data_IF_489310081644
#
_entry.id   IF_489310081644
#
_cell.length_a   1.000
_cell.length_b   1.000
_cell.length_c   1.000
_cell.angle_alpha   90.00
_cell.angle_beta   90.00
_cell.angle_gamma   90.00
#
_symmetry.space_group_name_H-M   'P 1'
#
loop_
_entity.id
_entity.type
_entity.pdbx_description
1 polymer ?
#
# COMPACT_ATOMS: atom_id res chain seq x y z
N UNK A 1 -24.98 7.17 -2.65
CA UNK A 1 -24.49 8.55 -1.55
C UNK A 1 -25.20 8.12 -0.31
N UNK A 2 -26.45 7.87 0.27
CA UNK A 2 -26.66 7.14 1.40
C UNK A 2 -26.23 6.37 2.21
N UNK A 3 -25.98 5.43 1.26
CA UNK A 3 -25.55 4.06 1.63
C UNK A 3 -23.97 4.28 2.59
N UNK A 4 -23.61 4.88 1.42
CA UNK A 4 -21.56 5.45 1.42
C UNK A 4 -21.50 6.32 2.81
N UNK A 5 -22.78 7.40 2.95
CA UNK A 5 -22.35 8.02 4.22
C UNK A 5 -22.97 6.93 5.45
N UNK A 6 -23.67 5.85 5.54
CA UNK A 6 -23.47 5.40 6.40
C UNK A 6 -22.65 3.95 7.04
N UNK A 7 -21.89 3.86 5.87
CA UNK A 7 -20.64 3.01 6.30
C UNK A 7 -19.83 4.05 6.64
N UNK A 8 -19.69 5.49 6.12
CA UNK A 8 -18.29 6.21 6.52
C UNK A 8 -18.75 6.59 7.37
N UNK A 9 -20.02 6.74 8.37
CA UNK A 9 -20.44 7.15 9.79
C UNK A 9 -20.28 5.63 10.72
N UNK A 10 -20.47 4.63 10.20
CA UNK A 10 -19.97 3.36 10.88
C UNK A 10 -18.47 3.17 11.43
N UNK A 11 -17.92 3.27 10.01
CA UNK A 11 -16.13 3.41 10.00
C UNK A 11 -15.53 4.69 10.84
N UNK A 12 -16.27 5.55 11.44
CA UNK A 12 -15.62 6.81 11.72
C UNK A 12 -16.52 7.08 13.48
N UNK A 13 -16.97 5.74 13.83
CA UNK A 13 -17.97 5.90 14.84
C UNK A 13 -17.16 5.41 16.42
N UNK A 14 -16.51 6.29 17.62
CA UNK A 14 -16.33 5.02 18.46
C UNK A 14 -17.69 4.02 18.58
N UNK A 15 -17.61 2.70 17.89
CA UNK A 15 -18.60 2.11 17.64
C UNK A 15 -18.71 1.34 19.75
N UNK A 16 -19.93 1.32 19.97
CA UNK A 16 -20.73 1.07 21.01
C UNK A 16 -22.01 -0.05 20.02
N UNK A 17 -21.67 0.01 18.65
CA UNK A 17 -22.73 -0.39 18.11
C UNK A 17 -22.20 -1.92 17.14
N UNK A 18 -22.54 -2.95 17.02
CA UNK A 18 -22.71 -4.08 16.33
C UNK A 18 -21.40 -4.39 15.23
N UNK A 19 -21.28 -3.30 14.83
CA UNK A 19 -19.78 -3.96 14.01
C UNK A 19 -18.76 -2.49 14.76
N UNK A 20 -17.47 -3.54 15.51
CA UNK A 20 -16.36 -3.17 15.80
C UNK A 20 -15.42 -2.80 14.94
N UNK A 21 -15.90 -1.90 14.54
CA UNK A 21 -14.73 -1.41 13.21
C UNK A 21 -12.88 -1.37 13.83
N UNK A 22 -13.10 -1.16 14.88
CA UNK A 22 -11.67 -1.09 15.64
C UNK A 22 -10.51 -2.11 15.26
N UNK A 23 -11.16 -3.19 14.95
CA UNK A 23 -10.57 -3.96 14.21
C UNK A 23 -9.77 -3.85 12.82
N UNK A 24 -10.37 -2.91 12.36
CA UNK A 24 -10.06 -2.92 10.75
C UNK A 24 -9.24 -1.78 10.79
N UNK A 25 -9.33 -0.46 11.45
CA UNK A 25 -9.23 0.77 11.64
C UNK A 25 -8.50 1.01 12.91
N UNK A 26 -7.07 0.99 13.15
CA UNK A 26 -6.21 0.54 14.73
C UNK A 26 -5.79 2.03 14.57
N UNK A 27 -5.67 2.63 15.95
CA UNK A 27 -5.33 3.75 16.12
C UNK A 27 -4.27 3.58 17.69
N UNK A 28 -3.15 3.77 17.49
CA UNK A 28 -1.78 3.86 18.93
C UNK A 28 -1.53 4.98 18.56
N UNK A 29 -2.01 5.73 20.15
CA UNK A 29 -1.91 7.44 20.26
C UNK A 29 -0.53 7.31 21.03
N UNK A 30 0.36 8.23 20.67
CA UNK A 30 1.44 8.96 21.27
C UNK A 30 1.68 10.03 21.73
N UNK A 31 1.12 10.33 23.03
CA UNK A 31 0.95 11.31 23.75
C UNK A 31 1.99 12.62 24.04
N UNK A 32 3.49 11.81 24.08
CA UNK A 32 4.84 12.52 23.71
C UNK A 32 5.31 13.20 22.44
N UNK A 33 4.30 12.84 21.74
CA UNK A 33 5.01 13.36 19.93
C UNK A 33 3.84 14.17 19.23
N UNK A 34 4.47 14.65 18.45
CA UNK A 34 3.42 15.06 17.46
C UNK A 34 3.91 14.79 15.89
N UNK A 35 4.29 13.99 15.85
CA UNK A 35 4.73 13.13 14.62
C UNK A 35 3.26 12.00 14.81
N UNK A 36 3.04 11.41 13.61
CA UNK A 36 1.98 10.42 13.42
C UNK A 36 2.92 9.82 12.22
N UNK A 37 2.30 8.25 11.69
CA UNK A 37 2.68 7.65 10.87
C UNK A 37 1.34 6.93 10.44
N UNK A 38 0.69 7.38 9.39
CA UNK A 38 -0.16 6.49 9.05
C UNK A 38 -0.20 5.51 7.71
N UNK A 39 -0.49 4.58 7.50
CA UNK A 39 -0.22 3.34 6.25
C UNK A 39 -1.63 2.29 6.61
N UNK A 40 -1.68 1.87 5.09
CA UNK A 40 -2.88 0.90 4.47
C UNK A 40 -2.32 -0.20 4.15
N UNK A 41 -3.23 -1.25 3.81
CA UNK A 41 -2.00 -2.64 2.64
C UNK A 41 -1.60 -3.18 3.60
N UNK A 42 -0.38 -3.76 3.02
CA UNK A 42 0.66 -4.84 2.90
C UNK A 42 1.47 -3.57 4.37
N UNK A 43 1.88 -2.22 3.75
CA UNK A 43 2.86 -1.40 3.78
C UNK A 43 2.48 -1.25 5.43
N UNK A 44 1.30 -1.51 6.10
CA UNK A 44 1.94 -1.48 7.77
C UNK A 44 1.71 -2.27 8.43
N UNK A 45 2.36 -3.78 8.15
CA UNK A 45 2.80 -4.66 8.45
C UNK A 45 4.19 -4.51 8.75
N UNK A 46 5.10 -3.68 7.95
CA UNK A 46 6.27 -3.54 7.69
C UNK A 46 6.55 -1.95 8.76
N UNK A 47 5.03 -1.23 9.08
CA UNK A 47 5.27 0.12 10.06
C UNK A 47 5.04 -0.43 11.16
N UNK A 48 4.26 -1.90 11.48
CA UNK A 48 4.20 -2.34 12.87
C UNK A 48 5.48 -2.91 12.95
N UNK A 49 6.14 -3.46 12.51
CA UNK A 49 7.70 -4.06 13.17
C UNK A 49 8.80 -3.13 13.54
N UNK A 50 8.63 -1.89 12.46
CA UNK A 50 9.78 -1.40 12.79
C UNK A 50 9.65 0.39 13.21
N UNK A 51 7.91 0.79 13.52
CA UNK A 51 8.08 1.86 13.84
C UNK A 51 8.04 1.46 15.51
N UNK A 52 8.98 3.06 16.55
CA UNK A 52 9.31 3.27 17.85
C UNK A 52 7.51 3.68 17.54
N UNK A 53 6.96 3.21 18.82
CA UNK A 53 5.20 3.70 19.43
C UNK A 53 5.72 4.81 20.43
N UNK A 54 6.79 4.77 21.22
CA UNK A 54 7.07 6.08 21.97
C UNK A 54 7.67 7.48 21.12
N UNK A 55 7.82 7.22 19.87
CA UNK A 55 8.19 8.43 18.81
C UNK A 55 7.15 8.87 18.11
N UNK A 56 6.04 8.17 17.70
CA UNK A 56 5.04 8.83 17.08
C UNK A 56 3.68 7.64 17.07
N UNK A 57 2.56 8.55 17.00
CA UNK A 57 1.29 7.86 16.77
C UNK A 57 1.36 7.06 15.72
N UNK A 58 0.48 6.16 15.36
CA UNK A 58 0.49 4.90 14.54
C UNK A 58 -1.14 4.95 13.50
N UNK A 59 -1.67 5.12 12.72
CA UNK A 59 -3.18 5.06 12.53
C UNK A 59 -2.95 3.65 11.17
N UNK A 60 -3.23 2.67 11.38
CA UNK A 60 -3.60 1.90 10.55
C UNK A 60 -4.83 1.73 9.67
N UNK A 61 -4.91 2.10 8.52
CA UNK A 61 -6.00 2.09 7.51
C UNK A 61 -6.18 0.59 6.72
N UNK A 62 -7.42 -0.10 7.54
CA UNK A 62 -7.54 -1.43 7.19
C UNK A 62 -9.18 -1.62 6.00
N UNK A 63 -9.95 -0.07 6.18
CA UNK A 63 -10.90 0.26 5.21
C UNK A 63 -10.45 1.33 4.50
N UNK A 64 -9.78 1.44 3.22
CA UNK A 64 -9.75 2.80 2.76
C UNK A 64 -10.70 3.36 2.20
N UNK A 65 -12.04 2.83 1.78
CA UNK A 65 -13.05 2.80 1.37
C UNK A 65 -14.56 2.72 1.39
N UNK A 66 -15.43 3.43 2.02
CA UNK A 66 -15.44 4.99 2.25
C UNK A 66 -14.39 5.35 2.82
N UNK A 67 -12.97 6.51 3.26
CA UNK A 67 -12.06 6.97 3.50
C UNK A 67 -12.89 7.38 5.14
N UNK A 68 -12.52 7.05 6.22
CA UNK A 68 -12.29 7.24 7.54
C UNK A 68 -12.28 9.00 8.11
N UNK A 69 -13.10 9.95 7.44
CA UNK A 69 -12.63 11.16 7.56
C UNK A 69 -12.74 11.55 9.26
N UNK A 70 -13.31 11.41 9.68
CA UNK A 70 -13.72 12.03 10.97
C UNK A 70 -12.48 11.03 12.19
N UNK A 71 -12.20 9.62 12.09
CA UNK A 71 -11.03 9.04 12.31
C UNK A 71 -9.87 9.39 12.38
N UNK A 72 -9.81 9.90 11.11
CA UNK A 72 -8.25 10.55 10.71
C UNK A 72 -8.12 11.76 11.55
N UNK A 73 -8.97 12.53 10.96
CA UNK A 73 -9.59 14.24 11.67
C UNK A 73 -9.49 14.27 13.11
N UNK A 74 -9.20 13.23 13.50
CA UNK A 74 -9.39 12.99 15.46
C UNK A 74 -8.21 12.64 15.68
N UNK A 75 -7.62 11.57 15.03
CA UNK A 75 -5.96 11.33 14.77
C UNK A 75 -5.14 11.99 14.97
N UNK A 76 -5.06 13.09 13.67
CA UNK A 76 -4.95 14.50 13.27
C UNK A 76 -4.44 15.46 14.31
N UNK A 77 -5.42 15.40 15.74
CA UNK A 77 -5.31 16.87 16.01
C UNK A 77 -4.01 16.90 16.76
N UNK A 78 -3.62 17.99 17.00
CA UNK A 78 -2.36 17.74 17.85
C UNK A 78 -0.86 17.37 17.08
N UNK A 79 -0.78 16.84 16.03
CA UNK A 79 0.20 16.00 15.31
C UNK A 79 0.29 17.41 14.27
N UNK A 80 1.82 17.69 14.07
CA UNK A 80 2.40 18.60 13.66
C UNK A 80 2.90 17.97 12.22
N UNK A 81 3.40 16.32 11.90
CA UNK A 81 3.82 15.89 11.17
C UNK A 81 3.00 14.69 10.81
N UNK A 82 2.90 14.25 9.67
CA UNK A 82 2.25 13.20 9.59
C UNK A 82 2.92 12.71 7.91
N UNK A 83 3.90 11.19 8.09
CA UNK A 83 4.14 10.35 6.98
C UNK A 83 3.04 9.05 6.87
N UNK A 84 2.82 9.42 5.45
CA UNK A 84 2.03 8.05 4.73
C UNK A 84 2.86 7.34 3.98
N UNK A 85 2.59 6.22 4.59
CA UNK A 85 3.16 4.86 3.72
C UNK A 85 2.12 4.11 2.95
N UNK A 86 2.25 4.11 1.34
CA UNK A 86 0.95 3.01 1.45
C UNK A 86 2.12 2.80 -0.35
N UNK A 87 1.24 1.51 -0.62
CA UNK A 87 1.14 1.16 -1.95
C UNK A 87 0.75 1.90 -3.52
N UNK A 88 1.23 1.90 -4.94
CA UNK A 88 0.75 2.64 -5.52
C UNK A 88 0.74 3.98 -5.79
N UNK A 89 -0.92 4.20 -6.32
CA UNK A 89 -1.55 5.53 -5.97
C UNK A 89 -1.17 6.04 -4.99
N UNK A 90 -0.91 7.70 -4.12
CA UNK A 90 -0.94 8.39 -3.06
C UNK A 90 -2.43 8.44 -2.50
N UNK A 91 -3.19 7.50 -2.57
CA UNK A 91 -4.45 7.61 -2.25
C UNK A 91 -5.28 7.93 -0.77
N UNK A 92 -4.55 7.51 -0.07
CA UNK A 92 -4.48 7.74 1.81
C UNK A 92 -3.87 9.22 1.80
N UNK A 93 -2.59 9.28 1.03
CA UNK A 93 -1.91 10.87 1.43
C UNK A 93 -3.05 11.98 0.95
N UNK A 94 -3.58 12.00 0.06
CA UNK A 94 -4.66 12.99 -0.69
C UNK A 94 -5.62 13.01 0.10
N UNK A 95 -6.74 11.82 0.51
CA UNK A 95 -7.57 11.76 1.53
C UNK A 95 -7.09 12.54 2.69
N UNK A 96 -6.32 12.38 3.06
CA UNK A 96 -5.70 12.82 4.92
C UNK A 96 -5.47 14.69 3.98
N UNK A 97 -4.58 14.88 3.17
CA UNK A 97 -4.73 16.74 2.80
C UNK A 97 -5.80 16.72 2.81
N UNK A 98 -6.60 16.23 1.94
CA UNK A 98 -7.78 16.62 1.82
C UNK A 98 -8.49 17.12 3.50
N UNK A 99 -8.40 15.51 4.05
CA UNK A 99 -8.80 16.05 5.74
C UNK A 99 -8.60 17.25 6.46
N UNK A 100 -7.33 17.43 6.53
CA UNK A 100 -6.49 18.47 6.73
C UNK A 100 -7.07 19.56 6.36
N UNK A 101 -7.63 19.77 5.03
CA UNK A 101 -8.08 21.05 4.80
C UNK A 101 -9.25 21.43 4.97
N UNK A 102 -10.05 20.57 5.01
CA UNK A 102 -11.84 20.24 5.17
C UNK A 102 -11.75 20.53 6.82
N UNK A 103 -11.10 20.32 7.84
CA UNK A 103 -11.24 20.17 9.16
C UNK A 103 -10.21 21.62 9.68
N UNK A 104 -9.95 22.19 9.00
CA UNK A 104 -8.64 22.94 8.95
C UNK A 104 -7.51 22.84 10.38
N UNK A 105 -6.51 21.41 9.99
CA UNK A 105 -5.91 20.75 10.90
C UNK A 105 -4.74 21.51 10.29
N UNK A 106 -3.93 22.01 10.86
CA UNK A 106 -2.51 22.47 10.42
C UNK A 106 -1.71 21.26 10.51
N UNK A 107 -1.63 20.50 10.28
CA UNK A 107 -0.86 19.41 9.76
C UNK A 107 0.15 18.99 8.43
N UNK A 108 1.43 18.96 8.61
CA UNK A 108 2.46 18.69 7.51
C UNK A 108 2.49 17.82 6.83
N UNK A 109 1.90 16.92 5.28
CA UNK A 109 1.65 15.79 5.43
C UNK A 109 2.42 15.59 4.53
N UNK A 110 3.40 14.51 4.59
CA UNK A 110 4.54 13.52 4.11
C UNK A 110 4.28 12.41 3.30
N UNK A 111 4.99 11.90 2.20
CA UNK A 111 4.54 11.09 1.45
C UNK A 111 5.21 11.04 0.14
N UNK A 112 4.30 10.17 -1.02
CA UNK A 112 4.53 10.15 -2.41
C UNK A 112 4.85 11.37 -2.96
N UNK A 113 3.89 12.39 -2.85
CA UNK A 113 3.49 13.55 -3.64
C UNK A 113 4.47 14.49 -3.14
N UNK A 114 4.86 14.49 -1.87
CA UNK A 114 5.92 15.39 -1.26
C UNK A 114 7.48 14.37 -1.82
N UNK A 115 7.43 13.10 -2.23
CA UNK A 115 8.89 12.26 -2.67
C UNK A 115 9.79 12.07 -1.06
N UNK A 116 8.76 11.60 0.10
CA UNK A 116 9.42 11.68 1.07
C UNK A 116 9.43 9.97 1.09
N UNK A 117 8.46 9.08 0.61
CA UNK A 117 8.29 8.09 0.09
C UNK A 117 8.42 7.64 -1.11
N UNK A 118 9.09 6.52 -1.30
CA UNK A 118 9.06 6.00 -3.15
C UNK A 118 7.86 5.73 -3.31
N UNK A 119 7.68 6.66 -4.82
CA UNK A 119 6.69 7.01 -5.60
C UNK A 119 6.45 5.46 -6.57
N UNK A 120 7.74 4.66 -6.61
CA UNK A 120 7.37 3.28 -7.67
C UNK A 120 7.83 2.21 -6.88
N UNK A 121 7.93 1.15 -7.54
CA UNK A 121 7.99 -0.34 -6.72
C UNK A 121 7.13 -0.82 -5.68
N UNK A 122 7.68 -2.13 -4.91
CA UNK A 122 7.16 -2.81 -3.90
C UNK A 122 7.59 -1.80 -2.68
N UNK A 123 6.60 -1.43 -1.96
CA UNK A 123 7.43 -1.12 -0.06
C UNK A 123 8.03 -2.45 0.07
N UNK A 124 9.18 -2.75 0.66
CA UNK A 124 9.74 -3.84 1.80
C UNK A 124 10.42 -3.45 3.02
N UNK A 125 10.22 -4.23 3.61
CA UNK A 125 10.70 -4.17 4.99
C UNK A 125 11.97 -3.24 5.34
N UNK A 126 13.14 -3.15 4.05
CA UNK A 126 14.16 -2.21 3.95
C UNK A 126 13.26 -1.00 3.94
N UNK A 127 12.79 -1.04 2.93
CA UNK A 127 12.35 0.81 2.12
C UNK A 127 11.43 1.54 3.43
N UNK A 128 10.72 0.97 4.26
CA UNK A 128 9.89 1.11 4.71
C UNK A 128 10.74 1.78 6.41
N UNK A 129 11.31 1.08 6.61
CA UNK A 129 12.48 0.37 7.79
C UNK A 129 13.32 1.98 7.69
N UNK A 130 13.86 2.34 6.30
CA UNK A 130 14.67 3.62 6.09
C UNK A 130 14.01 5.18 5.46
N UNK A 131 12.47 4.76 5.01
CA UNK A 131 11.55 6.06 5.24
C UNK A 131 11.19 6.35 6.56
N UNK A 132 10.96 5.10 7.73
CA UNK A 132 10.47 5.79 9.24
C UNK A 132 12.13 6.41 9.83
N UNK A 133 13.24 5.76 9.41
CA UNK A 133 14.50 6.34 10.24
C UNK A 133 14.88 7.86 9.66
N UNK A 134 14.80 8.38 7.88
CA UNK A 134 14.46 9.54 7.98
C UNK A 134 13.56 10.22 8.59
N UNK A 135 12.39 9.65 8.75
CA UNK A 135 11.68 10.45 9.25
C UNK A 135 11.75 10.92 11.01
N UNK A 136 12.81 9.61 11.39
CA UNK A 136 13.44 9.95 13.20
C UNK A 136 12.38 9.06 13.86
N UNK A 137 11.77 8.16 13.00
CA UNK A 137 10.42 7.46 13.73
C UNK A 137 10.69 5.40 13.93
N UNK A 138 12.13 5.69 13.40
CA UNK A 138 12.14 3.76 13.49
C UNK A 138 12.53 3.88 14.77
N UNK A 139 12.62 2.44 15.25
CA UNK A 139 13.06 1.25 16.54
C UNK A 139 14.60 1.19 16.18
N UNK A 140 15.33 1.84 17.15
CA UNK A 140 16.74 1.13 17.08
C UNK A 140 17.02 -0.44 17.13
N UNK A 141 17.50 -0.85 16.22
CA UNK A 141 17.62 -2.43 15.70
C UNK A 141 18.90 -2.42 15.46
N UNK A 142 19.66 -3.01 16.12
CA UNK A 142 21.02 -3.53 16.10
C UNK A 142 21.17 -4.49 14.61
N UNK A 143 22.33 -3.68 13.99
CA UNK A 143 22.25 -3.74 13.18
C UNK A 143 22.90 -5.23 12.43
N UNK A 144 23.56 -5.65 14.12
CA UNK A 144 23.98 -7.48 13.47
C UNK A 144 23.12 -8.40 13.62
N UNK A 145 21.67 -8.39 14.16
CA UNK A 145 20.58 -9.14 13.62
C UNK A 145 20.39 -8.89 12.31
N UNK A 146 20.84 -8.07 11.52
CA UNK A 146 20.48 -7.67 10.02
C UNK A 146 21.38 -8.60 9.17
N UNK A 147 22.68 -8.59 9.79
CA UNK A 147 23.85 -9.14 9.31
C UNK A 147 23.91 -10.72 9.15
N UNK A 148 23.22 -11.39 10.30
CA UNK A 148 23.01 -12.98 10.08
C UNK A 148 21.83 -13.55 9.07
N UNK A 149 21.64 -12.81 7.92
CA UNK A 149 20.95 -13.16 6.70
C UNK A 149 22.06 -13.59 5.80
N UNK A 150 22.06 -14.80 5.48
CA UNK A 150 23.34 -15.35 5.37
C UNK A 150 22.77 -15.31 3.21
N UNK A 151 23.92 -15.25 2.47
CA UNK A 151 23.87 -15.06 1.06
C UNK A 151 22.12 -15.79 0.46
N UNK A 152 21.99 -14.69 0.25
CA UNK A 152 20.85 -15.24 -0.82
C UNK A 152 21.34 -16.39 -1.95
N UNK A 153 20.64 -17.65 -2.16
CA UNK A 153 20.91 -18.72 -2.49
C UNK A 153 20.35 -18.05 -4.20
N UNK A 154 20.86 -18.34 -5.24
CA UNK A 154 20.52 -18.83 -6.75
C UNK A 154 19.23 -19.06 -6.70
N UNK A 155 18.59 -18.64 -6.92
CA UNK A 155 17.04 -19.53 -7.42
C UNK A 155 17.01 -19.45 -9.17
N UNK A 156 16.62 -20.45 -9.41
CA UNK A 156 16.17 -20.38 -11.14
C UNK A 156 15.13 -19.46 -11.04
N UNK A 157 15.17 -18.72 -12.24
CA UNK A 157 14.24 -18.15 -12.70
C UNK A 157 12.57 -18.55 -12.92
N UNK A 158 11.77 -18.42 -12.56
CA UNK A 158 10.73 -19.07 -12.43
C UNK A 158 9.45 -17.98 -12.97
N UNK A 159 9.31 -17.41 -14.19
CA UNK A 159 8.65 -16.94 -15.11
C UNK A 159 7.23 -17.75 -15.12
N UNK A 160 5.95 -16.75 -14.87
CA UNK A 160 4.25 -17.02 -15.21
C UNK A 160 4.48 -17.64 -16.60
N UNK A 161 4.14 -18.52 -16.49
CA UNK A 161 3.59 -19.72 -17.74
C UNK A 161 1.68 -20.20 -18.25
N UNK A 162 1.64 -20.09 -18.95
CA UNK A 162 0.44 -20.73 -19.32
C UNK A 162 0.27 -22.32 -18.70
N UNK A 163 -0.70 -22.18 -18.04
CA UNK A 163 -0.93 -23.53 -17.74
C UNK A 163 -1.14 -24.79 -18.78
N UNK A 164 -0.82 -26.35 -18.28
CA UNK A 164 -0.95 -27.45 -18.99
C UNK A 164 -2.25 -27.36 -19.89
N UNK A 165 -2.42 -27.73 -21.08
CA UNK A 165 -3.89 -27.98 -21.31
C UNK A 165 -4.49 -26.60 -21.50
N UNK A 166 -3.80 -25.54 -21.27
CA UNK A 166 -4.57 -24.17 -21.05
C UNK A 166 -5.77 -24.08 -22.00
N UNK A 167 -6.21 -23.73 -22.75
CA UNK A 167 -7.51 -23.32 -23.63
C UNK A 167 -6.85 -22.04 -24.58
N UNK A 168 -6.29 -21.02 -23.50
CA UNK A 168 -5.28 -20.23 -24.59
C UNK A 168 -4.38 -20.45 -25.39
N UNK A 169 -3.67 -21.55 -25.16
CA UNK A 169 -2.54 -21.85 -25.95
C UNK A 169 -3.25 -22.67 -27.23
N UNK A 170 -4.23 -22.50 -27.35
CA UNK A 170 -5.01 -23.06 -28.76
C UNK A 170 -5.39 -21.81 -29.28
N UNK A 171 -6.03 -21.20 -28.88
CA UNK A 171 -6.38 -19.84 -29.28
C UNK A 171 -5.24 -18.87 -29.88
N UNK A 172 -4.60 -19.18 -29.25
CA UNK A 172 -3.23 -18.27 -29.51
C UNK A 172 -2.13 -18.29 -31.14
N UNK A 173 -2.26 -20.10 -30.63
CA UNK A 173 -1.81 -20.93 -32.11
C UNK A 173 -2.56 -20.43 -32.81
N UNK A 174 -4.41 -20.80 -33.20
CA UNK A 174 -4.70 -20.25 -34.28
C UNK A 174 -4.78 -18.85 -34.30
N UNK A 175 -4.43 -18.35 -33.55
CA UNK A 175 -4.74 -16.88 -34.30
C UNK A 175 -3.65 -16.65 -34.95
N UNK A 176 -1.94 -16.84 -34.27
CA UNK A 176 -0.67 -17.09 -34.76
C UNK A 176 -0.70 -17.60 -36.48
N UNK A 177 -0.96 -18.84 -37.05
CA UNK A 177 -1.51 -19.51 -37.92
C UNK A 177 -2.21 -18.56 -38.78
N UNK A 178 -3.48 -18.01 -38.70
CA UNK A 178 -4.09 -17.21 -39.24
C UNK A 178 -3.32 -15.81 -39.92
N UNK A 179 -2.83 -14.91 -39.17
CA UNK A 179 -1.58 -13.95 -39.25
C UNK A 179 -0.50 -14.24 -40.13
N UNK A 180 -0.22 -15.54 -40.12
CA UNK A 180 1.35 -15.86 -40.31
C UNK A 180 1.73 -14.95 -41.27
N UNK A 181 0.90 -14.34 -42.24
CA UNK A 181 2.08 -13.62 -43.48
C UNK A 181 1.16 -12.13 -43.71
N UNK A 182 0.31 -11.88 -42.46
CA UNK A 182 0.65 -10.56 -42.09
C UNK A 182 0.82 -9.72 -41.21
N UNK A 183 1.10 -8.34 -41.47
CA UNK A 183 1.78 -7.62 -40.44
C UNK A 183 0.87 -7.54 -39.46
N UNK A 184 0.97 -7.75 -37.97
CA UNK A 184 -0.14 -7.52 -37.06
C UNK A 184 0.04 -7.56 -35.81
N UNK A 185 -0.57 -6.20 -34.99
CA UNK A 185 -0.46 -5.96 -33.37
C UNK A 185 -1.75 -6.78 -32.67
N UNK A 186 -1.27 -7.35 -31.79
CA UNK A 186 -2.15 -8.30 -30.97
C UNK A 186 -2.07 -7.79 -29.53
N UNK A 187 -3.48 -6.90 -29.47
CA UNK A 187 -3.59 -6.09 -28.06
C UNK A 187 -4.51 -7.32 -27.27
N UNK A 188 -4.07 -7.76 -26.19
CA UNK A 188 -4.73 -8.29 -25.05
C UNK A 188 -4.82 -7.50 -23.43
N UNK A 189 -5.66 -8.26 -22.67
CA UNK A 189 -6.36 -7.47 -21.26
C UNK A 189 -4.52 -8.22 -20.50
N UNK A 190 -4.78 -7.74 -19.35
CA UNK A 190 -4.15 -7.99 -18.18
C UNK A 190 -4.34 -9.67 -17.34
N UNK A 191 -3.67 -10.48 -17.79
CA UNK A 191 -4.04 -11.50 -17.02
C UNK A 191 -3.59 -12.71 -18.33
N UNK A 192 -4.41 -13.78 -18.29
CA UNK A 192 -3.34 -14.92 -18.82
C UNK A 192 -2.97 -15.09 -20.64
N UNK A 193 -3.97 -13.68 -20.93
CA UNK A 193 -4.05 -12.91 -22.30
C UNK A 193 -2.16 -12.53 -22.03
N UNK A 194 -1.87 -11.68 -21.02
CA UNK A 194 -0.32 -11.75 -21.63
C UNK A 194 1.03 -12.38 -21.68
N UNK A 195 0.50 -13.36 -21.05
CA UNK A 195 1.28 -14.72 -21.09
C UNK A 195 1.71 -14.89 -22.78
N UNK A 196 0.79 -14.48 -23.61
CA UNK A 196 0.68 -14.58 -25.03
C UNK A 196 2.22 -14.63 -25.59
N UNK A 197 2.92 -13.00 -24.98
CA UNK A 197 4.41 -12.40 -25.31
C UNK A 197 5.53 -13.27 -24.91
N UNK A 198 4.99 -14.25 -24.41
CA UNK A 198 6.42 -15.36 -24.28
C UNK A 198 6.31 -16.42 -25.28
N UNK A 199 7.75 -16.80 -25.44
CA UNK A 199 8.29 -18.17 -26.16
C UNK A 199 7.15 -19.14 -26.03
N UNK A 200 6.93 -19.96 -27.02
CA UNK A 200 7.25 -19.49 -28.46
C UNK A 200 5.63 -18.87 -29.15
N UNK A 201 5.06 -18.18 -28.27
CA UNK A 201 3.34 -17.81 -28.95
C UNK A 201 4.12 -16.64 -29.50
N UNK A 202 5.16 -15.53 -28.82
CA UNK A 202 5.63 -14.31 -29.34
C UNK A 202 4.54 -13.20 -30.01
N UNK A 203 2.83 -13.52 -29.39
CA UNK A 203 1.97 -12.47 -29.43
C UNK A 203 1.73 -11.23 -28.88
#
# INVERSE_FOLDING_TARGET
EERNAKLTHVLSADSTDELDLSKWNKIHLCEDSRKAVVSGGVSRKYVQEYLDYDKAGFLEIGISYPFPEQLVARFLEGVDEVLVIEELSPFIEREITYVCGKYNIKCKVLGKLTKDVQCAGENTAKSVREQLTKFGVAKDIDDKTLKEVGKKPELPVRPPVLCAGCPHRASFYAVKQAMKEKEAVFCGDIGCYTLGNAKPLDM
#
